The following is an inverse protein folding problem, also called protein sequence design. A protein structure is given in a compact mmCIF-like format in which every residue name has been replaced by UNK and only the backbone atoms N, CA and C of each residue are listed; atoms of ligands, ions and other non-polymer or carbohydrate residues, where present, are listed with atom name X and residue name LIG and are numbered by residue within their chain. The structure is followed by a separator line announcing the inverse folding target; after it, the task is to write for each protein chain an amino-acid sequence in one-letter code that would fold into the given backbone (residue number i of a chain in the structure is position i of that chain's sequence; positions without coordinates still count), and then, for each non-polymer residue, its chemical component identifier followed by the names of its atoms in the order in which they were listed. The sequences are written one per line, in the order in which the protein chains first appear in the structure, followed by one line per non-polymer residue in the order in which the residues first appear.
data_IF_099858426760
#
_entry.id   IF_099858426760
#
_cell.length_a   1.000
_cell.length_b   1.000
_cell.length_c   1.000
_cell.angle_alpha   90.00
_cell.angle_beta   90.00
_cell.angle_gamma   90.00
#
_symmetry.space_group_name_H-M   'P 1'
#
loop_
_entity.id
_entity.type
_entity.pdbx_description
1 polymer ?
#
# COMPACT_ATOMS: atom_id res chain seq x y z
N UNK A 1 -10.23 -15.52 4.02
CA UNK A 1 -9.74 -14.28 3.72
C UNK A 1 -8.31 -13.99 3.39
N UNK A 2 -8.07 -13.69 2.05
CA UNK A 2 -6.49 -14.08 1.90
C UNK A 2 -5.93 -12.22 1.94
N UNK A 3 -4.78 -12.44 2.25
CA UNK A 3 -3.92 -11.33 1.92
C UNK A 3 -3.18 -10.78 1.10
N UNK A 4 -3.45 -9.82 0.33
CA UNK A 4 -2.78 -9.32 -1.45
C UNK A 4 -1.38 -8.77 -0.81
N UNK A 5 -0.05 -8.85 -1.70
CA UNK A 5 0.94 -7.92 -1.73
C UNK A 5 0.94 -7.42 -3.06
N UNK A 6 1.29 -6.55 -3.42
CA UNK A 6 1.40 -5.40 -4.39
C UNK A 6 2.68 -5.77 -4.99
N UNK A 7 2.20 -7.19 -5.54
CA UNK A 7 3.66 -7.76 -6.48
C UNK A 7 2.86 -8.04 -7.66
N UNK A 8 4.12 -8.35 -9.07
CA UNK A 8 2.91 -9.12 -9.82
C UNK A 8 2.78 -10.65 -9.57
N UNK A 9 1.43 -11.11 -10.70
CA UNK A 9 0.75 -12.19 -10.00
C UNK A 9 2.01 -13.29 -9.76
N UNK A 10 3.18 -13.30 -11.17
CA UNK A 10 3.80 -14.01 -11.33
C UNK A 10 4.62 -14.36 -10.30
N UNK A 11 4.68 -13.62 -9.74
CA UNK A 11 5.68 -13.64 -7.95
C UNK A 11 5.41 -14.43 -7.18
N UNK A 12 3.78 -14.38 -6.91
CA UNK A 12 3.52 -15.45 -5.84
C UNK A 12 2.35 -16.34 -5.63
N UNK A 13 1.46 -16.03 -6.98
CA UNK A 13 0.09 -16.39 -7.03
C UNK A 13 0.36 -18.33 -6.98
N UNK A 14 1.29 -18.74 -8.46
CA UNK A 14 1.81 -20.14 -8.51
C UNK A 14 1.80 -20.94 -6.62
N UNK A 15 2.90 -19.87 -6.45
CA UNK A 15 2.90 -20.63 -4.37
C UNK A 15 2.22 -20.49 -3.80
N UNK A 16 0.99 -19.76 -3.94
CA UNK A 16 -0.43 -19.93 -3.11
C UNK A 16 -0.79 -20.97 -2.65
N UNK A 17 -1.18 -21.73 -1.69
CA UNK A 17 -1.99 -22.80 -1.31
C UNK A 17 -3.27 -22.90 -2.55
N UNK A 18 -3.06 -24.41 -2.38
CA UNK A 18 -4.26 -25.08 -3.15
C UNK A 18 -5.73 -24.69 -2.41
N UNK A 19 -5.56 -24.77 -1.02
CA UNK A 19 -6.39 -24.36 -0.05
C UNK A 19 -7.61 -22.93 -0.87
N UNK A 20 -6.41 -22.16 -0.76
CA UNK A 20 -6.85 -20.57 -0.92
C UNK A 20 -7.41 -20.70 -2.37
N UNK A 21 -6.94 -21.36 -3.41
CA UNK A 21 -7.61 -21.51 -4.87
C UNK A 21 -8.65 -22.02 -4.98
N UNK A 22 -8.71 -23.16 -4.12
CA UNK A 22 -10.24 -23.72 -3.77
C UNK A 22 -11.56 -22.85 -3.05
N UNK A 23 -10.77 -22.17 -2.46
CA UNK A 23 -11.51 -21.01 -1.91
C UNK A 23 -12.07 -19.91 -2.30
N UNK A 24 -11.17 -19.55 -3.22
CA UNK A 24 -11.21 -18.56 -4.45
C UNK A 24 -12.61 -19.20 -5.16
N UNK A 25 -12.10 -20.23 -5.94
CA UNK A 25 -13.06 -21.05 -6.64
C UNK A 25 -15.01 -21.22 -6.50
N UNK A 26 -14.53 -21.71 -5.41
CA UNK A 26 -15.84 -21.81 -4.15
C UNK A 26 -16.78 -20.96 -3.97
N UNK A 27 -15.94 -19.28 -4.19
CA UNK A 27 -17.25 -18.58 -3.47
C UNK A 27 -17.88 -18.12 -4.53
N UNK A 28 -18.82 -17.71 -3.87
CA UNK A 28 -20.11 -17.23 -4.81
C UNK A 28 -19.90 -15.51 -5.76
N UNK A 29 -18.94 -14.78 -4.30
CA UNK A 29 -18.51 -13.55 -4.90
C UNK A 29 -16.83 -13.23 -4.16
N UNK A 30 -16.10 -12.30 -4.95
CA UNK A 30 -15.42 -11.37 -4.43
C UNK A 30 -15.06 -10.28 -3.73
N UNK A 31 -14.61 -9.76 -2.76
CA UNK A 31 -14.43 -8.71 -1.91
C UNK A 31 -13.49 -7.85 -1.73
N UNK A 32 -12.69 -7.07 -2.86
CA UNK A 32 -11.49 -6.26 -2.65
C UNK A 32 -11.45 -4.84 -2.24
N UNK A 33 -10.46 -4.21 -1.25
CA UNK A 33 -10.37 -2.95 -1.25
C UNK A 33 -10.76 -1.60 -2.14
N UNK A 34 -10.40 -2.17 -3.52
CA UNK A 34 -11.13 -0.73 -4.50
C UNK A 34 -12.05 -1.78 -5.24
N UNK A 35 -12.53 -1.26 -6.52
CA UNK A 35 -12.84 -1.77 -7.67
C UNK A 35 -12.49 -1.02 -8.59
N UNK A 36 -10.66 -1.59 -9.07
CA UNK A 36 -9.81 -1.52 -10.19
C UNK A 36 -10.25 -1.81 -11.27
N UNK A 37 -11.58 -2.63 -11.99
CA UNK A 37 -12.09 -2.89 -12.84
C UNK A 37 -13.40 -1.64 -13.56
N UNK A 38 -13.33 -1.09 -12.50
CA UNK A 38 -14.01 0.27 -12.86
C UNK A 38 -13.10 1.32 -12.69
N UNK A 39 -13.65 1.83 -14.44
CA UNK A 39 -12.78 3.24 -14.92
C UNK A 39 -12.57 4.40 -14.18
N UNK A 40 -13.99 4.55 -13.39
CA UNK A 40 -14.09 5.69 -12.80
C UNK A 40 -13.58 5.89 -11.51
N UNK A 41 -13.53 5.01 -11.11
CA UNK A 41 -12.64 4.32 -9.97
C UNK A 41 -11.02 4.91 -9.99
N UNK A 42 -10.46 3.97 -11.29
CA UNK A 42 -9.37 4.21 -11.97
C UNK A 42 -9.11 5.82 -12.06
N UNK A 43 -10.22 6.57 -12.81
CA UNK A 43 -10.17 8.29 -13.36
C UNK A 43 -10.15 8.81 -11.28
N UNK A 44 -10.74 8.71 -10.82
CA UNK A 44 -10.78 9.65 -9.71
C UNK A 44 -9.04 9.36 -8.71
N UNK A 45 -8.68 7.75 -9.07
CA UNK A 45 -7.53 7.63 -8.27
C UNK A 45 -6.29 8.50 -9.02
N UNK A 46 -6.89 8.68 -10.38
CA UNK A 46 -5.34 9.38 -11.04
C UNK A 46 -5.76 10.40 -10.80
N UNK A 47 -6.84 11.21 -11.04
CA UNK A 47 -6.69 12.84 -10.72
C UNK A 47 -6.69 13.06 -9.12
N UNK A 48 -6.95 12.42 -8.09
CA UNK A 48 -6.57 12.91 -6.98
C UNK A 48 -5.20 12.29 -6.17
N UNK A 49 -4.51 11.87 -6.96
CA UNK A 49 -3.36 11.67 -6.90
C UNK A 49 -2.46 13.25 -7.02
N UNK A 50 -3.09 13.70 -8.31
CA UNK A 50 -2.40 15.18 -8.93
C UNK A 50 -2.45 16.34 -7.99
N UNK A 51 -2.11 17.57 -8.25
CA UNK A 51 -2.37 18.51 -7.10
C UNK A 51 -3.90 19.35 -8.67
N UNK A 52 -4.70 19.72 -7.93
CA UNK A 52 -5.73 20.46 -8.79
C UNK A 52 -5.33 21.58 -9.74
N UNK A 53 -5.94 21.92 -10.55
CA UNK A 53 -5.81 23.13 -11.53
C UNK A 53 -4.15 23.04 -11.80
N UNK A 54 -3.72 22.57 -12.03
CA UNK A 54 -2.40 21.71 -13.11
C UNK A 54 -1.29 22.81 -11.71
N UNK A 55 -1.20 22.81 -10.43
CA UNK A 55 -0.30 22.96 -10.07
C UNK A 55 0.84 21.96 -9.56
N UNK A 56 2.14 22.83 -9.41
CA UNK A 56 2.73 21.66 -9.14
C UNK A 56 3.70 21.42 -7.81
N UNK A 57 4.35 20.51 -6.90
CA UNK A 57 4.97 20.75 -5.91
C UNK A 57 5.67 21.14 -5.55
N UNK A 58 6.24 22.46 -6.80
CA UNK A 58 6.72 23.80 -6.06
C UNK A 58 6.23 24.69 -5.36
N UNK A 59 4.71 24.78 -5.40
CA UNK A 59 3.65 25.36 -4.51
C UNK A 59 4.14 24.99 -3.12
N UNK A 60 4.27 23.66 -2.70
CA UNK A 60 4.69 22.97 -1.21
C UNK A 60 5.80 23.10 -0.56
N UNK A 61 7.11 22.82 -1.61
CA UNK A 61 8.44 22.63 -1.39
C UNK A 61 9.21 23.74 -1.64
N UNK A 62 10.41 23.85 -0.43
CA UNK A 62 10.91 25.08 -0.43
C UNK A 62 11.76 24.50 -1.55
N UNK A 63 12.71 25.95 -2.36
CA UNK A 63 13.54 26.06 -3.34
C UNK A 63 14.40 25.41 -3.63
N UNK A 64 15.24 25.32 -2.05
CA UNK A 64 16.03 24.22 -2.19
C UNK A 64 16.01 22.95 -1.94
N UNK A 65 14.58 22.17 -1.43
CA UNK A 65 14.05 20.81 -1.45
C UNK A 65 13.87 20.54 -2.53
N UNK A 66 12.72 21.18 -4.07
CA UNK A 66 12.96 21.25 -4.63
C UNK A 66 13.67 21.10 -5.66
N UNK A 67 14.82 21.37 -6.13
CA UNK A 67 15.54 21.39 -6.60
C UNK A 67 16.89 20.19 -6.32
N UNK A 68 16.78 20.09 -5.12
CA UNK A 68 17.45 18.56 -4.64
C UNK A 68 16.52 17.72 -5.13
N UNK A 69 15.13 17.46 -5.45
CA UNK A 69 14.31 16.54 -5.39
C UNK A 69 14.45 16.33 -7.24
N UNK A 70 14.12 17.29 -7.65
CA UNK A 70 14.72 17.57 -8.76
C UNK A 70 15.48 16.59 -9.76
N UNK A 71 16.72 17.33 -9.47
CA UNK A 71 18.21 16.68 -9.70
C UNK A 71 18.26 15.24 -9.14
N UNK A 72 17.58 14.57 -7.84
CA UNK A 72 17.67 13.43 -7.48
C UNK A 72 16.66 12.58 -9.02
N UNK A 73 15.59 13.05 -8.78
CA UNK A 73 14.32 12.36 -10.09
C UNK A 73 15.17 12.13 -11.65
N UNK A 74 16.25 13.14 -12.00
CA UNK A 74 17.11 13.61 -13.32
C UNK A 74 18.13 12.10 -13.23
N UNK A 75 18.75 12.52 -12.22
CA UNK A 75 19.82 11.09 -12.02
C UNK A 75 19.70 9.72 -12.23
N UNK A 76 18.53 9.32 -11.21
CA UNK A 76 17.76 8.37 -11.14
C UNK A 76 17.13 7.81 -12.55
N UNK A 77 16.34 8.66 -13.18
CA UNK A 77 16.02 8.20 -14.50
C UNK A 77 17.21 8.20 -15.67
N UNK A 78 18.37 8.80 -15.66
CA UNK A 78 19.21 8.16 -16.44
C UNK A 78 20.17 6.59 -15.75
N UNK A 79 19.68 6.52 -14.79
CA UNK A 79 20.51 5.27 -13.92
C UNK A 79 19.56 4.02 -14.53
N UNK A 80 18.39 4.37 -14.13
CA UNK A 80 17.05 3.37 -14.73
C UNK A 80 17.59 3.15 -16.40
N UNK A 81 17.45 4.33 -16.98
CA UNK A 81 17.95 3.75 -18.54
C UNK A 81 18.81 3.32 -18.80
N UNK A 82 20.17 3.42 -18.34
CA UNK A 82 21.18 2.71 -18.25
C UNK A 82 21.31 1.27 -18.14
N UNK A 83 21.15 1.41 -17.06
CA UNK A 83 20.86 -0.47 -16.14
C UNK A 83 19.42 -1.21 -17.50
N UNK A 84 18.84 -0.34 -17.87
CA UNK A 84 17.98 -1.07 -18.61
C UNK A 84 18.82 -1.27 -20.26
N UNK A 85 19.23 -0.13 -20.87
CA UNK A 85 20.48 -0.82 -22.34
C UNK A 85 21.24 -1.30 -22.17
N UNK A 86 21.97 -1.48 -20.61
CA UNK A 86 22.56 -3.17 -20.57
C UNK A 86 21.92 -4.58 -20.17
N UNK A 87 21.20 -4.63 -19.84
CA UNK A 87 20.30 -5.63 -20.10
C UNK A 87 19.60 -6.15 -21.53
N UNK A 88 19.11 -4.99 -21.84
CA UNK A 88 18.91 -5.44 -23.64
C UNK A 88 20.13 -5.80 -24.35
N UNK A 89 21.19 -4.97 -24.30
CA UNK A 89 22.22 -5.79 -25.11
C UNK A 89 22.90 -7.37 -24.49
N UNK A 90 22.09 -7.87 -23.81
CA UNK A 90 22.70 -8.89 -23.90
C UNK A 90 21.57 -10.26 -23.96
N UNK A 91 20.33 -9.54 -24.29
CA UNK A 91 19.06 -10.35 -25.34
C UNK A 91 19.02 -9.83 -26.77
N UNK A 92 19.42 -10.60 -27.76
CA UNK A 92 19.37 -10.15 -29.11
C UNK A 92 17.70 -10.80 -29.30
N UNK A 93 16.99 -9.76 -29.57
CA UNK A 93 15.75 -9.39 -30.28
C UNK A 93 15.39 -8.21 -30.56
N UNK A 94 15.25 -7.88 -31.89
CA UNK A 94 15.47 -6.76 -32.65
C UNK A 94 13.87 -5.83 -32.60
N UNK A 95 13.20 -6.63 -31.96
CA UNK A 95 11.60 -5.53 -32.16
C UNK A 95 10.88 -4.67 -30.82
N UNK A 96 12.04 -4.78 -29.73
CA UNK A 96 12.21 -3.93 -28.66
C UNK A 96 12.55 -2.37 -28.77
N UNK A 97 12.42 -1.60 -29.48
CA UNK A 97 12.87 -0.18 -30.07
C UNK A 97 12.74 1.01 -29.14
N UNK A 98 10.85 0.36 -28.36
CA UNK A 98 10.29 2.11 -28.73
C UNK A 98 9.55 1.92 -27.28
N UNK A 99 9.40 0.41 -26.83
CA UNK A 99 8.52 0.53 -25.79
C UNK A 99 9.44 0.74 -24.31
N UNK A 100 10.39 0.86 -23.76
CA UNK A 100 11.38 0.85 -22.45
C UNK A 100 11.19 2.94 -22.11
N UNK A 101 10.70 3.70 -22.84
CA UNK A 101 10.75 4.89 -22.19
C UNK A 101 9.46 5.01 -20.91
N UNK A 102 8.39 4.32 -21.98
CA UNK A 102 7.32 4.32 -21.03
C UNK A 102 7.01 3.98 -19.95
N UNK A 103 7.62 2.80 -19.79
CA UNK A 103 7.63 2.64 -17.81
C UNK A 103 8.27 3.30 -17.00
N UNK A 104 10.03 3.65 -17.75
CA UNK A 104 10.61 4.46 -17.02
C UNK A 104 9.95 6.44 -16.91
N UNK A 105 9.31 6.60 -17.90
CA UNK A 105 8.21 7.30 -17.82
C UNK A 105 7.33 7.55 -16.74
N UNK A 106 6.34 6.14 -16.75
CA UNK A 106 5.32 6.17 -16.14
C UNK A 106 5.69 5.87 -14.34
N UNK A 107 7.04 5.86 -13.98
CA UNK A 107 7.63 6.17 -12.88
C UNK A 107 8.16 7.14 -12.52
N UNK A 108 8.95 7.76 -12.98
CA UNK A 108 9.46 9.16 -12.50
C UNK A 108 8.68 10.48 -13.77
N UNK A 109 8.24 10.53 -15.05
CA UNK A 109 6.92 11.69 -15.09
C UNK A 109 5.83 11.57 -14.40
N UNK A 110 5.57 13.32 -14.00
CA UNK A 110 4.28 13.51 -13.80
C UNK A 110 4.69 13.60 -11.73
N UNK A 111 5.73 13.15 -11.61
CA UNK A 111 5.82 13.72 -9.95
C UNK A 111 6.03 14.59 -9.40
N UNK A 112 6.25 15.88 -10.78
CA UNK A 112 5.77 17.05 -10.24
C UNK A 112 4.31 17.41 -10.08
N UNK A 113 3.55 17.09 -10.37
CA UNK A 113 2.39 17.21 -10.58
C UNK A 113 1.43 16.56 -9.24
N UNK A 114 2.33 15.63 -8.53
CA UNK A 114 2.07 14.93 -7.51
C UNK A 114 1.02 15.71 -6.14
N UNK A 115 0.25 15.53 -5.63
CA UNK A 115 -0.07 15.92 -4.12
C UNK A 115 1.64 15.38 -3.31
N UNK A 116 1.70 16.13 -2.07
CA UNK A 116 3.37 16.50 -1.24
C UNK A 116 2.52 14.64 -0.77
N UNK A 117 1.10 14.26 -0.26
CA UNK A 117 0.82 12.41 -0.09
C UNK A 117 1.71 11.65 -0.89
N UNK A 118 1.19 11.54 -2.08
CA UNK A 118 1.53 10.80 -3.04
C UNK A 118 2.82 11.06 -3.69
N UNK A 119 3.65 12.07 -3.52
CA UNK A 119 5.11 12.12 -3.73
C UNK A 119 5.47 11.30 -2.50
N UNK A 120 5.33 11.53 -1.43
CA UNK A 120 6.18 10.60 -0.24
C UNK A 120 5.92 9.20 -0.40
N UNK A 121 4.99 8.88 -1.35
CA UNK A 121 4.85 7.25 -1.49
C UNK A 121 5.78 6.71 -2.84
N UNK A 122 5.52 8.04 -3.45
CA UNK A 122 6.09 7.52 -5.09
C UNK A 122 8.10 7.61 -4.26
N UNK A 123 8.44 8.12 -3.40
CA UNK A 123 9.65 8.38 -3.32
C UNK A 123 9.81 6.98 -2.05
N UNK A 124 9.50 6.41 -1.51
CA UNK A 124 9.06 5.47 -1.01
C UNK A 124 8.81 4.42 -1.97
N UNK A 125 8.38 4.00 -2.80
CA UNK A 125 8.05 3.03 -4.21
C UNK A 125 10.06 3.14 -4.82
N UNK A 126 10.38 4.66 -4.94
CA UNK A 126 11.72 4.08 -5.69
C UNK A 126 12.92 3.96 -4.52
N UNK A 127 12.26 3.67 -3.03
CA UNK A 127 13.52 2.99 -2.45
C UNK A 127 13.33 1.79 -2.44
N UNK A 128 12.58 0.75 -2.99
CA UNK A 128 12.45 -0.71 -2.98
C UNK A 128 12.84 -1.40 -4.03
N UNK A 129 13.64 -0.46 -5.60
CA UNK A 129 14.52 -0.94 -6.30
C UNK A 129 13.97 -2.15 -7.25
N UNK A 130 13.31 -2.36 -7.27
CA UNK A 130 12.18 -3.30 -8.07
C UNK A 130 11.65 -3.25 -9.50
N UNK A 131 12.13 -2.99 -10.12
CA UNK A 131 11.50 -2.71 -11.91
C UNK A 131 10.83 -4.38 -12.32
N UNK A 132 9.46 -4.07 -12.67
CA UNK A 132 8.60 -5.19 -13.04
C UNK A 132 8.49 -5.30 -14.58
N UNK A 133 8.50 -6.19 -14.94
CA UNK A 133 8.02 -6.64 -16.66
C UNK A 133 6.76 -6.27 -17.17
N UNK A 134 7.07 -5.54 -17.40
CA UNK A 134 6.16 -4.27 -18.82
C UNK A 134 5.38 -5.64 -19.09
N UNK A 135 3.75 -5.32 -18.95
CA UNK A 135 2.26 -6.70 -19.01
C UNK A 135 2.01 -7.40 -17.82
N UNK A 136 2.90 -7.49 -17.15
CA UNK A 136 2.65 -8.83 -15.65
C UNK A 136 1.40 -8.06 -15.19
N UNK A 137 0.32 -7.98 -14.61
CA UNK A 137 -1.00 -7.26 -13.66
C UNK A 137 -0.03 -7.71 -12.57
N UNK A 138 -0.64 -6.80 -11.48
CA UNK A 138 0.02 -6.83 -9.76
C UNK A 138 -1.24 -7.76 -9.71
N UNK A 139 -1.40 -8.60 -8.82
CA UNK A 139 -1.76 -9.78 -8.01
C UNK A 139 -3.55 -9.14 -7.64
N UNK A 140 -3.69 -7.84 -7.10
CA UNK A 140 -5.06 -7.53 -6.85
C UNK A 140 -5.91 -7.53 -8.23
N UNK A 141 -5.11 -6.47 -9.30
CA UNK A 141 -5.41 -6.69 -10.92
C UNK A 141 -5.92 -7.84 -10.80
N UNK A 142 -5.05 -8.97 -10.80
CA UNK A 142 -5.21 -10.47 -11.63
C UNK A 142 -6.39 -10.78 -10.66
N UNK A 143 -6.57 -11.11 -9.93
CA UNK A 143 -7.26 -12.01 -9.03
C UNK A 143 -9.09 -10.87 -9.40
N UNK A 144 -9.26 -10.00 -9.46
CA UNK A 144 -10.13 -9.17 -9.97
C UNK A 144 -10.55 -9.63 -11.60
N UNK A 145 -9.82 -9.72 -12.52
CA UNK A 145 -10.03 -10.53 -13.92
C UNK A 145 -10.63 -11.41 -13.80
N UNK A 146 -9.79 -12.54 -12.75
CA UNK A 146 -10.03 -13.38 -13.01
C UNK A 146 -11.29 -14.09 -12.11
N UNK A 147 -11.48 -13.37 -10.69
CA UNK A 147 -12.98 -13.65 -10.84
C UNK A 147 -14.13 -13.52 -11.47
N UNK A 148 -13.76 -12.08 -12.93
CA UNK A 148 -14.86 -11.94 -13.59
C UNK A 148 -14.61 -12.70 -15.00
N UNK A 149 -13.57 -13.26 -15.26
CA UNK A 149 -13.80 -14.82 -15.56
C UNK A 149 -13.94 -15.58 -15.66
N UNK A 150 -15.02 -16.12 -14.08
CA UNK A 150 -15.20 -17.32 -13.60
C UNK A 150 -16.79 -16.49 -12.60
N UNK A 151 -17.42 -15.63 -13.96
CA UNK A 151 -18.63 -14.81 -13.59
C UNK A 151 -18.98 -14.74 -12.21
N UNK A 152 -18.09 -14.28 -11.16
CA UNK A 152 -18.19 -13.93 -9.55
C UNK A 152 -18.58 -12.63 -9.77
N UNK A 153 -19.54 -12.44 -8.66
CA UNK A 153 -19.97 -11.19 -8.36
C UNK A 153 -18.63 -10.21 -7.34
N UNK A 154 -18.23 -8.97 -7.95
CA UNK A 154 -17.06 -8.16 -7.02
C UNK A 154 -18.29 -7.04 -6.52
N UNK A 155 -17.21 -6.88 -5.27
CA UNK A 155 -17.68 -5.86 -4.54
C UNK A 155 -16.33 -4.88 -4.00
N UNK A 156 -16.09 -3.73 -4.10
CA UNK A 156 -15.14 -2.87 -2.91
C UNK A 156 -15.91 -2.81 -1.81
N UNK A 157 -14.88 -2.57 -0.66
CA UNK A 157 -15.26 -2.12 1.09
C UNK A 157 -14.76 -1.04 1.18
N UNK A 158 -13.98 0.04 0.20
CA UNK A 158 -13.44 1.23 0.72
C UNK A 158 -13.67 2.27 -1.14
N UNK A 159 -14.19 3.12 -1.49
CA UNK A 159 -14.32 3.71 -2.15
C UNK A 159 -12.97 4.59 -2.73
N UNK A 160 -12.33 5.32 -3.90
CA UNK A 160 -11.44 5.93 -4.61
C UNK A 160 -11.38 7.18 -3.59
N UNK A 161 -12.59 7.75 -3.27
CA UNK A 161 -12.11 9.11 -2.32
C UNK A 161 -11.21 9.02 -0.83
N UNK A 162 -12.27 7.52 -0.52
CA UNK A 162 -11.22 7.25 1.28
C UNK A 162 -9.52 7.23 0.67
N UNK A 163 -9.27 6.60 -0.57
CA UNK A 163 -7.85 6.29 -0.55
C UNK A 163 -7.39 7.48 -1.36
N UNK A 164 -8.08 8.91 -1.89
CA UNK A 164 -7.62 9.53 -2.22
C UNK A 164 -6.65 10.20 -1.50
N UNK A 165 -7.26 10.86 -0.05
CA UNK A 165 -6.48 11.20 1.26
C UNK A 165 -6.58 10.32 2.37
N UNK A 166 -5.18 9.38 2.17
CA UNK A 166 -5.53 8.05 3.09
C UNK A 166 -4.65 8.98 4.69
N UNK A 167 -3.80 9.82 4.65
CA UNK A 167 -3.69 10.79 5.83
C UNK A 167 -4.57 11.81 6.63
N UNK A 168 -4.84 11.55 7.87
CA UNK A 168 -5.82 12.17 8.49
C UNK A 168 -4.96 12.85 9.67
N UNK A 169 -3.94 11.95 10.33
CA UNK A 169 -3.50 12.86 10.95
C UNK A 169 -1.67 13.22 11.39
N UNK A 170 -1.45 13.32 10.42
CA UNK A 170 0.00 13.67 9.66
C UNK A 170 -0.04 15.12 9.02
N UNK A 171 0.60 16.15 10.06
CA UNK A 171 0.67 17.59 9.50
C UNK A 171 1.46 17.83 8.46
N UNK A 172 1.08 19.05 7.31
CA UNK A 172 2.02 19.32 6.32
C UNK A 172 3.55 19.37 6.71
N UNK A 173 4.12 19.91 7.64
CA UNK A 173 5.19 19.79 8.17
C UNK A 173 6.06 19.03 8.51
N UNK A 174 4.88 18.08 9.54
CA UNK A 174 5.49 16.43 9.34
C UNK A 174 5.97 15.65 7.93
N UNK A 175 4.80 15.99 6.90
CA UNK A 175 4.76 15.24 5.45
C UNK A 175 6.09 15.94 4.93
N UNK A 176 5.93 17.32 4.41
CA UNK A 176 7.44 17.81 4.29
C UNK A 176 8.64 17.70 4.70
N UNK A 177 9.03 17.40 6.20
CA UNK A 177 10.01 16.35 6.41
C UNK A 177 10.17 15.06 6.38
N UNK A 178 9.01 14.56 5.92
CA UNK A 178 8.90 12.66 5.28
C UNK A 178 9.98 13.03 4.35
N UNK A 179 9.15 13.37 3.33
CA UNK A 179 9.56 13.60 1.87
C UNK A 179 10.76 13.61 1.73
N UNK A 180 11.86 15.30 3.02
CA UNK A 180 13.30 15.45 2.59
C UNK A 180 13.64 14.26 3.06
N UNK A 181 13.52 13.51 4.69
CA UNK A 181 14.37 12.66 5.06
C UNK A 181 14.35 11.45 3.75
N UNK A 182 12.96 10.84 3.64
CA UNK A 182 13.08 9.83 2.14
C UNK A 182 14.11 10.56 1.44
N UNK A 183 13.92 11.61 0.80
CA UNK A 183 15.07 12.01 -0.26
C UNK A 183 16.81 11.64 -0.02
N UNK A 184 16.88 12.06 1.51
CA UNK A 184 18.47 11.93 2.20
C UNK A 184 18.48 10.78 1.78
N UNK A 185 17.67 9.58 2.32
CA UNK A 185 18.00 7.96 2.43
C UNK A 185 18.21 7.70 0.63
N UNK A 186 17.49 8.33 -0.15
CA UNK A 186 17.29 8.34 -1.53
C UNK A 186 18.77 8.20 -2.48
N UNK A 187 19.59 9.06 -2.22
CA UNK A 187 20.35 10.05 -1.94
C UNK A 187 21.50 9.03 -1.50
N UNK A 188 21.49 8.82 -0.33
CA UNK A 188 22.72 8.01 0.48
C UNK A 188 22.61 6.69 -0.53
N UNK A 189 21.55 6.13 -0.80
CA UNK A 189 21.53 4.62 -1.32
C UNK A 189 22.28 4.69 -3.04
N UNK A 190 21.88 5.81 -4.02
CA UNK A 190 22.24 5.95 -4.96
C UNK A 190 23.64 6.39 -4.73
N UNK A 191 24.12 6.57 -3.79
CA UNK A 191 25.71 6.82 -3.82
C UNK A 191 26.42 5.70 -3.51
N UNK A 192 25.95 4.60 -2.84
CA UNK A 192 25.89 3.04 -2.85
C UNK A 192 26.50 2.79 -3.72
N UNK A 193 25.63 2.36 -4.40
CA UNK A 193 24.68 2.01 -5.54
C UNK A 193 26.45 1.96 -6.65
N UNK A 194 26.18 3.86 -6.60
CA UNK A 194 27.26 4.23 -7.82
C UNK A 194 29.03 3.87 -7.25
N UNK A 195 28.95 3.79 -5.92
CA UNK A 195 30.58 3.18 -5.28
C UNK A 195 30.54 1.69 -5.73
N UNK A 196 29.89 1.18 -6.24
CA UNK A 196 29.84 -0.49 -6.62
C UNK A 196 29.33 -1.12 -5.42
N UNK A 197 28.74 -0.54 -4.13
CA UNK A 197 28.41 -1.16 -3.32
C UNK A 197 27.21 -1.92 -3.47
N UNK A 198 26.78 -2.84 -4.15
CA UNK A 198 25.89 -3.41 -4.78
C UNK A 198 24.80 -3.85 -2.75
N UNK A 199 23.56 -3.41 -2.14
CA UNK A 199 22.91 -3.86 -1.00
C UNK A 199 22.14 -4.76 -1.98
N UNK A 200 22.23 -6.65 -1.24
CA UNK A 200 22.31 -7.64 -1.88
C UNK A 200 20.71 -8.23 -1.33
N UNK A 201 20.17 -7.09 -0.79
CA UNK A 201 18.82 -7.11 -0.17
C UNK A 201 17.44 -5.96 -1.05
N UNK A 202 16.83 -6.44 -1.87
CA UNK A 202 15.85 -5.62 -1.80
C UNK A 202 14.51 -5.80 -1.12
N UNK A 203 13.64 -4.91 -0.19
CA UNK A 203 12.67 -5.07 0.69
C UNK A 203 11.76 -5.55 0.40
N UNK A 204 11.55 -5.76 -1.08
CA UNK A 204 10.57 -6.42 -1.69
C UNK A 204 11.15 -7.83 -1.66
N UNK A 205 12.01 -8.43 -2.41
CA UNK A 205 12.69 -9.83 -2.41
C UNK A 205 12.45 -10.55 -1.09
N UNK A 206 12.49 -9.82 -0.56
CA UNK A 206 12.46 -9.96 1.37
C UNK A 206 11.21 -10.41 1.53
N UNK A 207 10.25 -9.26 1.20
CA UNK A 207 8.56 -9.56 1.59
C UNK A 207 7.94 -10.93 0.59
N UNK A 208 8.43 -10.85 -0.69
CA UNK A 208 7.80 -12.25 -1.25
C UNK A 208 8.38 -13.08 -0.29
N UNK A 209 9.26 -13.16 -0.79
CA UNK A 209 9.90 -14.97 0.12
C UNK A 209 9.21 -14.91 1.39
N UNK A 210 8.94 -13.39 2.34
CA UNK A 210 8.27 -13.77 3.72
C UNK A 210 7.15 -14.18 3.46
N UNK A 211 6.30 -13.97 2.37
CA UNK A 211 4.89 -13.91 2.05
C UNK A 211 4.68 -15.67 1.46
N UNK A 212 5.50 -16.50 0.76
CA UNK A 212 5.57 -17.44 0.74
C UNK A 212 5.61 -18.61 1.65
N UNK A 213 6.73 -17.79 2.19
CA UNK A 213 7.21 -19.03 3.41
C UNK A 213 5.86 -18.90 4.73
N UNK A 214 4.79 -17.72 4.23
CA UNK A 214 3.92 -17.41 5.39
C UNK A 214 4.65 -17.10 6.49
N UNK A 215 5.72 -16.23 6.61
CA UNK A 215 6.08 -15.72 8.07
C UNK A 215 6.04 -14.19 7.91
N UNK A 216 4.75 -13.68 6.97
CA UNK A 216 4.63 -12.04 7.37
C UNK A 216 4.78 -12.08 8.92
N UNK A 217 4.89 -10.68 9.44
CA UNK A 217 4.82 -9.88 10.55
C UNK A 217 4.23 -8.63 10.98
N UNK A 218 3.88 -8.12 11.52
CA UNK A 218 3.69 -7.05 11.68
C UNK A 218 5.03 -6.14 11.67
N UNK A 219 5.88 -6.47 11.94
CA UNK A 219 7.14 -5.72 11.73
C UNK A 219 7.54 -5.36 9.80
N UNK A 220 7.01 -6.66 9.12
CA UNK A 220 7.14 -6.84 7.90
C UNK A 220 6.41 -5.57 7.02
N UNK A 221 5.42 -4.68 7.86
CA UNK A 221 4.75 -3.74 7.42
C UNK A 221 4.90 -2.38 7.81
N UNK A 222 6.11 -2.50 9.05
CA UNK A 222 6.61 -1.11 9.64
C UNK A 222 7.10 -0.24 8.48
N UNK A 223 7.84 0.64 9.00
CA UNK A 223 7.84 1.99 7.85
C UNK A 223 9.30 2.11 7.38
N UNK A 224 9.19 3.06 6.74
CA UNK A 224 10.50 3.03 5.62
C UNK A 224 11.77 3.81 7.11
N UNK A 225 11.45 4.49 7.65
CA UNK A 225 12.61 5.28 8.66
C UNK A 225 13.40 4.03 9.11
N UNK A 226 12.84 3.00 9.32
CA UNK A 226 13.60 1.88 10.44
C UNK A 226 14.52 0.89 9.40
N UNK A 227 13.63 1.00 8.01
CA UNK A 227 14.15 -0.11 7.26
C UNK A 227 15.56 1.09 7.02
N UNK A 228 15.19 1.97 6.76
CA UNK A 228 16.77 2.81 6.05
C UNK A 228 17.58 2.70 7.35
N UNK A 229 17.21 3.04 8.44
CA UNK A 229 18.22 2.88 9.62
C UNK A 229 19.39 1.29 9.46
N UNK A 230 18.15 0.37 9.18
CA UNK A 230 18.61 -1.18 9.40
C UNK A 230 19.76 -1.23 8.14
N UNK A 231 19.09 -0.64 6.82
CA UNK A 231 20.25 -0.34 5.94
C UNK A 231 21.53 0.76 6.21
N UNK A 232 21.63 1.30 7.23
CA UNK A 232 23.13 1.74 7.38
C UNK A 232 22.87 3.45 7.66
N UNK A 233 21.46 3.87 7.27
CA UNK A 233 21.20 5.21 7.02
C UNK A 233 21.35 5.80 8.48
N UNK A 234 21.12 6.91 8.60
CA UNK A 234 21.48 8.00 9.60
C UNK A 234 21.61 9.32 9.31
N UNK A 235 21.01 9.99 9.86
CA UNK A 235 20.85 11.67 9.92
C UNK A 235 21.43 12.02 11.24
N UNK A 236 20.81 12.10 12.76
CA UNK A 236 20.91 12.46 13.49
C UNK A 236 19.97 11.49 14.34
N UNK A 237 20.46 10.91 15.70
CA UNK A 237 19.17 10.43 16.58
C UNK A 237 18.09 11.17 16.71
N UNK A 238 17.81 12.76 16.66
CA UNK A 238 16.70 13.83 16.80
C UNK A 238 15.71 13.00 15.69
N UNK A 239 16.60 13.30 14.57
CA UNK A 239 16.17 13.57 13.11
C UNK A 239 15.16 11.95 13.01
N UNK A 240 16.04 10.85 13.16
CA UNK A 240 15.66 9.34 12.95
C UNK A 240 14.42 9.29 14.24
N UNK A 241 14.57 9.85 15.14
CA UNK A 241 13.30 9.34 16.25
C UNK A 241 12.08 10.38 15.69
N UNK A 242 12.15 11.32 15.03
CA UNK A 242 11.06 12.30 14.12
C UNK A 242 10.35 11.59 13.16
N UNK A 243 11.78 10.63 12.10
CA UNK A 243 11.08 9.58 11.36
C UNK A 243 9.84 8.68 11.47
N UNK A 244 10.91 8.18 12.82
CA UNK A 244 9.98 6.86 13.51
C UNK A 244 8.28 7.69 13.46
N UNK A 245 8.34 8.42 14.29
CA UNK A 245 7.16 9.01 15.19
C UNK A 245 5.96 9.39 14.04
N UNK A 246 6.74 10.06 12.38
CA UNK A 246 5.78 10.24 11.57
C UNK A 246 5.30 9.08 10.99
N UNK A 247 6.27 8.51 10.66
CA UNK A 247 6.08 6.64 10.34
C UNK A 247 5.13 5.90 11.08
N UNK A 248 4.91 6.18 12.11
CA UNK A 248 4.15 5.43 13.27
C UNK A 248 2.05 6.31 12.65
N UNK A 249 2.33 7.57 12.50
CA UNK A 249 1.58 7.81 12.56
C UNK A 249 0.82 8.02 10.77
N UNK A 250 1.73 7.60 9.93
CA UNK A 250 1.37 7.18 8.68
C UNK A 250 0.78 5.66 9.03
N UNK A 251 1.21 4.50 9.57
CA UNK A 251 1.02 3.50 9.84
C UNK A 251 -0.68 3.41 10.78
N UNK A 252 -0.91 4.21 11.37
CA UNK A 252 -2.14 3.92 11.88
C UNK A 252 -3.19 5.07 11.27
N UNK A 253 -2.69 5.96 10.23
CA UNK A 253 -3.72 6.20 9.16
C UNK A 253 -4.19 5.07 7.57
N UNK A 254 -3.17 4.99 7.19
CA UNK A 254 -3.06 4.12 6.27
C UNK A 254 -3.48 2.36 6.26
N UNK A 255 -3.27 1.85 7.81
CA UNK A 255 -3.50 0.10 8.05
C UNK A 255 -4.82 0.69 9.13
N UNK A 256 -4.55 0.93 10.64
CA UNK A 256 -5.83 0.84 11.92
C UNK A 256 -6.93 1.97 11.51
N UNK A 257 -6.95 2.75 10.71
CA UNK A 257 -7.88 3.79 11.23
C UNK A 257 -8.89 3.14 9.75
N UNK A 258 -8.25 2.46 8.67
CA UNK A 258 -8.75 1.65 7.83
C UNK A 258 -9.68 0.54 8.15
N UNK A 259 -8.83 -0.46 8.77
CA UNK A 259 -9.29 -1.53 9.06
C UNK A 259 -10.78 -1.38 9.96
N UNK A 260 -10.77 -0.43 10.68
CA UNK A 260 -11.71 0.08 12.15
C UNK A 260 -12.56 -0.11 10.46
N UNK A 261 -12.84 0.84 10.13
CA UNK A 261 -13.85 0.68 8.45
C UNK A 261 -14.23 -0.29 7.83
N UNK A 262 -13.02 -0.64 7.51
CA UNK A 262 -13.38 -2.06 6.74
C UNK A 262 -14.02 -3.35 7.94
N UNK A 263 -13.40 -3.34 8.70
CA UNK A 263 -14.26 -4.28 9.52
C UNK A 263 -15.36 -4.24 10.10
N UNK A 264 -16.09 -2.85 10.32
CA UNK A 264 -17.83 -2.54 10.24
C UNK A 264 -18.44 -3.12 8.95
N UNK A 265 -18.04 -2.67 7.79
CA UNK A 265 -18.79 -2.68 6.46
C UNK A 265 -18.47 -4.46 6.06
N UNK A 266 -17.59 -5.20 6.30
CA UNK A 266 -17.62 -6.46 6.23
C UNK A 266 -18.09 -6.93 7.15
N UNK A 267 -18.62 -6.93 7.94
CA UNK A 267 -19.36 -7.21 9.24
C UNK A 267 -20.94 -7.21 8.77
N UNK A 268 -21.17 -6.16 8.36
CA UNK A 268 -22.42 -5.82 7.96
C UNK A 268 -22.95 -6.69 6.99
N UNK A 269 -22.02 -6.28 5.97
CA UNK A 269 -22.07 -7.42 4.64
C UNK A 269 -22.33 -8.51 5.01
N UNK A 270 -21.93 -9.80 5.72
CA UNK A 270 -21.73 -10.86 7.01
C UNK A 270 -23.05 -11.05 6.90
N UNK A 271 -23.52 -9.95 7.68
CA UNK A 271 -24.95 -9.66 8.22
C UNK A 271 -26.47 -9.84 6.99
N UNK A 272 -25.85 -8.81 6.26
CA UNK A 272 -27.29 -8.89 5.27
C UNK A 272 -27.30 -9.76 4.41
N UNK A 273 -26.31 -10.30 3.89
CA UNK A 273 -26.51 -12.23 3.47
C UNK A 273 -26.20 -13.34 3.81
N UNK A 274 -27.01 -13.37 4.64
CA UNK A 274 -26.24 -14.89 5.23
C UNK A 274 -26.64 -15.82 4.04
N UNK A 275 -25.44 -16.33 4.39
CA UNK A 275 -26.08 -17.89 3.64
C UNK A 275 -25.07 -17.60 1.76
N UNK A 276 -24.65 -16.65 1.69
CA UNK A 276 -23.19 -16.46 0.31
C UNK A 276 -21.78 -16.43 0.86
N UNK A 277 -21.55 -16.94 0.12
CA UNK A 277 -19.87 -17.70 0.67
C UNK A 277 -19.26 -16.28 -0.37
N UNK A 278 -18.00 -15.44 0.36
CA UNK A 278 -17.49 -14.25 0.24
C UNK A 278 -15.64 -14.78 0.55
N UNK A 279 -14.97 -14.40 -0.91
CA UNK A 279 -13.63 -14.19 -0.62
C UNK A 279 -13.13 -13.09 -0.74
N UNK A 280 -12.74 -12.66 0.31
CA UNK A 280 -11.97 -11.40 0.73
C UNK A 280 -10.62 -11.00 0.20
N UNK A 281 -10.24 -10.83 -0.53
CA UNK A 281 -8.90 -10.18 -1.35
C UNK A 281 -8.50 -8.47 -0.93
N UNK A 282 -7.88 -8.47 0.36
CA UNK A 282 -7.29 -7.43 1.13
C UNK A 282 -6.01 -7.68 1.17
N UNK A 283 -5.19 -6.08 1.45
CA UNK A 283 -3.54 -6.08 1.82
C UNK A 283 -3.17 -6.75 2.88
N UNK A 284 -2.34 -8.19 3.00
CA UNK A 284 -2.08 -8.33 4.02
C UNK A 284 -1.95 -7.32 5.27
N UNK A 285 -0.80 -6.77 4.97
CA UNK A 285 -0.88 -5.85 6.07
C UNK A 285 -2.11 -5.25 7.00
N UNK A 286 -3.63 -5.83 6.53
CA UNK A 286 -4.71 -5.43 7.08
C UNK A 286 -5.18 -6.85 8.07
N UNK A 287 -4.27 -7.85 7.90
CA UNK A 287 -4.06 -8.72 9.11
C UNK A 287 -3.58 -8.65 10.20
N UNK A 288 -2.26 -7.73 10.85
CA UNK A 288 -1.79 -7.69 11.42
C UNK A 288 -1.95 -7.13 12.89
N UNK A 289 -1.41 -7.73 13.74
CA UNK A 289 -1.58 -6.70 14.84
C UNK A 289 -3.01 -6.63 15.75
N UNK A 290 -3.10 -5.83 16.90
CA UNK A 290 -4.29 -6.05 17.33
C UNK A 290 -5.38 -5.32 16.97
N UNK A 291 -5.11 -4.58 15.75
CA UNK A 291 -5.90 -4.00 15.36
C UNK A 291 -6.50 -4.34 14.16
N UNK A 292 -5.83 -5.60 13.80
CA UNK A 292 -6.18 -6.38 12.86
C UNK A 292 -8.07 -6.39 12.52
N UNK A 293 -8.20 -6.59 10.53
CA UNK A 293 -9.63 -6.69 10.48
C UNK A 293 -9.93 -7.82 11.24
N UNK A 294 -9.41 -9.17 11.39
CA UNK A 294 -9.56 -10.28 12.26
C UNK A 294 -10.02 -10.19 13.54
N UNK A 295 -9.16 -9.10 14.27
CA UNK A 295 -9.33 -8.82 15.91
C UNK A 295 -10.80 -8.09 15.88
N UNK A 296 -10.77 -7.22 14.92
CA UNK A 296 -12.19 -6.35 14.80
C UNK A 296 -13.26 -7.13 14.64
N UNK A 297 -13.33 -8.14 13.91
CA UNK A 297 -14.53 -9.08 13.18
C UNK A 297 -14.59 -9.41 14.74
N UNK A 298 -13.60 -10.49 15.45
CA UNK A 298 -14.01 -10.80 16.79
C UNK A 298 -14.58 -10.16 17.27
N UNK A 299 -14.81 -9.21 17.49
CA UNK A 299 -15.16 -7.86 17.96
C UNK A 299 -16.81 -7.35 17.94
N UNK A 300 -17.06 -7.73 16.35
CA UNK A 300 -18.30 -8.03 16.15
C UNK A 300 -18.97 -9.22 16.03
N UNK A 301 -18.70 -9.93 16.99
CA UNK A 301 -18.98 -11.52 17.51
C UNK A 301 -18.70 -12.46 16.07
N UNK A 302 -18.32 -12.30 15.22
CA UNK A 302 -17.59 -13.71 14.28
C UNK A 302 -16.40 -14.42 15.21
N UNK A 303 -16.42 -15.47 14.24
CA UNK A 303 -15.29 -16.35 14.59
C UNK A 303 -14.31 -16.70 13.60
N UNK A 304 -12.75 -16.17 13.77
CA UNK A 304 -11.80 -16.40 12.76
C UNK A 304 -10.94 -17.77 12.88
N UNK A 305 -10.55 -18.31 11.72
CA UNK A 305 -9.63 -19.55 11.91
C UNK A 305 -8.48 -19.07 11.51
N UNK A 306 -7.42 -19.34 11.49
CA UNK A 306 -6.68 -19.87 10.50
C UNK A 306 -6.80 -21.27 9.91
N UNK A 307 -6.32 -21.13 8.46
CA UNK A 307 -6.67 -22.18 7.53
C UNK A 307 -5.38 -22.90 6.92
N UNK A 308 -4.85 -24.36 7.63
CA UNK A 308 -3.93 -24.75 7.67
C UNK A 308 -3.84 -25.87 6.21
N UNK A 309 -3.11 -26.32 5.42
CA UNK A 309 -2.77 -27.31 4.35
C UNK A 309 -3.53 -28.99 4.98
N UNK A 310 -3.43 -28.79 6.45
CA UNK A 310 -4.20 -30.35 6.70
C UNK A 310 -5.96 -29.67 7.06
N UNK A 311 -6.36 -28.63 6.75
CA UNK A 311 -7.84 -28.44 7.29
C UNK A 311 -9.05 -28.74 6.10
N UNK A 312 -9.84 -28.94 6.44
CA UNK A 312 -11.05 -29.45 5.31
C UNK A 312 -11.55 -28.45 5.34
N UNK A 313 -11.97 -27.47 4.17
CA UNK A 313 -12.93 -25.63 4.35
C UNK A 313 -14.19 -26.86 3.80
N UNK A 314 -14.83 -26.64 5.15
CA UNK A 314 -16.48 -26.61 4.26
C UNK A 314 -17.43 -25.80 4.08
N UNK A 315 -17.54 -26.45 2.26
CA UNK A 315 -18.68 -25.52 1.26
C UNK A 315 -19.65 -25.58 1.45
N UNK A 316 -20.47 -24.68 1.65
CA UNK A 316 -22.22 -25.02 1.93
C UNK A 316 -22.43 -25.14 0.27
N UNK A 317 -23.65 -26.37 0.22
CA UNK A 317 -23.77 -26.94 -1.58
C UNK A 317 -24.62 -25.58 -1.83
N UNK A 318 -24.27 -25.54 -3.60
CA UNK A 318 -25.69 -24.35 -3.98
C UNK A 318 -26.62 -24.81 -3.98
N UNK A 319 -27.49 -24.33 -3.55
CA UNK A 319 -28.99 -24.24 -3.71
C UNK A 319 -28.90 -23.41 -5.04
N UNK A 320 -29.58 -23.46 -6.12
CA UNK A 320 -29.84 -23.40 -7.43
C UNK A 320 -30.55 -22.21 -7.32
N UNK A 321 -30.48 -21.13 -6.63
CA UNK A 321 -31.27 -19.83 -6.70
C UNK A 321 -30.68 -18.75 -7.52
N UNK A 322 -30.88 -18.59 -8.54
CA UNK A 322 -30.80 -17.76 -9.96
C UNK A 322 -31.70 -16.29 -9.76
N UNK A 323 -30.93 -15.43 -8.22
CA UNK A 323 -31.23 -14.17 -8.22
C UNK A 323 -30.06 -13.35 -8.39
N UNK A 324 -30.40 -12.76 -9.59
CA UNK A 324 -29.23 -11.97 -10.05
C UNK A 324 -29.69 -10.21 -9.49
N UNK A 325 -29.16 -9.98 -8.35
CA UNK A 325 -29.46 -8.85 -7.70
C UNK A 325 -27.92 -8.22 -8.26
N UNK A 326 -28.27 -7.06 -8.85
CA UNK A 326 -26.83 -5.82 -9.58
C UNK A 326 -27.14 -4.82 -8.27
N UNK A 327 -25.77 -4.75 -7.83
CA UNK A 327 -25.89 -4.00 -6.55
C UNK A 327 -24.70 -2.56 -7.05
N UNK A 328 -25.58 -1.45 -7.49
CA UNK A 328 -24.07 0.00 -7.57
C UNK A 328 -23.85 0.02 -5.80
N UNK A 329 -22.91 0.13 -6.05
CA UNK A 329 -22.15 0.83 -4.74
C UNK A 329 -23.02 0.73 -3.58
N UNK A 330 -22.17 -0.71 -2.23
CA UNK A 330 -21.81 -0.51 -0.96
C UNK A 330 -21.45 0.69 -0.22
N UNK A 331 -22.89 1.46 -0.03
CA UNK A 331 -22.56 2.43 0.59
C UNK A 331 -21.72 3.96 0.61
N UNK A 332 -22.72 4.29 -0.72
CA UNK A 332 -22.60 6.29 -0.97
C UNK A 332 -24.13 6.11 0.49
N UNK A 333 -23.30 7.13 1.46
CA UNK A 333 -24.20 7.81 2.63
C UNK A 333 -23.87 7.66 3.87
N UNK A 334 -22.83 7.91 4.32
CA UNK A 334 -22.87 8.78 5.58
C UNK A 334 -23.02 9.65 5.41
N UNK A 335 -24.50 10.47 5.84
CA UNK A 335 -25.42 11.52 5.65
C UNK A 335 -24.32 12.94 6.41
N UNK A 336 -24.39 13.33 6.03
CA UNK A 336 -23.95 14.67 6.28
C UNK A 336 -22.56 14.88 6.96
N UNK A 337 -21.71 15.04 6.50
CA UNK A 337 -20.14 15.99 7.05
C UNK A 337 -20.17 17.22 5.65
N UNK A 338 -20.56 17.76 5.83
CA UNK A 338 -20.60 19.60 5.07
C UNK A 338 -19.53 19.82 4.62
N UNK A 339 -19.28 19.92 3.38
CA UNK A 339 -18.09 20.26 2.47
C UNK A 339 -17.97 21.08 3.63
N UNK A 340 -16.91 22.03 4.05
CA UNK A 340 -16.41 23.18 4.42
C UNK A 340 -14.64 22.94 4.14
N UNK A 341 -15.00 23.43 2.28
CA UNK A 341 -13.23 23.77 1.70
C UNK A 341 -13.08 25.44 2.28
N UNK A 342 -12.31 25.37 3.12
CA UNK A 342 -11.50 26.25 3.42
C UNK A 342 -12.00 27.19 4.73
N UNK A 343 -11.49 26.99 5.89
CA UNK A 343 -11.92 28.13 7.08
C UNK A 343 -10.04 27.88 7.86
N UNK A 344 -9.76 29.21 7.91
CA UNK A 344 -8.18 29.43 8.63
C UNK A 344 -9.35 29.88 10.37
N UNK A 345 -9.16 28.91 11.08
CA UNK A 345 -8.87 29.64 12.67
C UNK A 345 -7.64 29.74 13.45
N UNK A 346 -6.99 30.89 13.97
CA UNK A 346 -6.07 31.11 14.97
C UNK A 346 -6.97 31.59 16.10
N UNK A 347 -6.47 30.56 17.53
CA UNK A 347 -6.37 31.02 18.65
C UNK A 347 -5.83 29.97 19.71
N UNK A 348 -5.45 30.66 20.87
CA UNK A 348 -4.59 30.65 21.45
C UNK A 348 -5.08 29.97 22.87
N UNK A 349 -3.71 29.00 23.50
CA UNK A 349 -3.40 28.06 24.49
C UNK A 349 -4.39 28.55 26.14
N UNK A 350 -4.79 27.37 26.65
CA UNK A 350 -4.78 27.19 28.39
C UNK A 350 -3.83 25.70 28.86
N UNK A 351 -3.08 25.90 30.23
CA UNK A 351 -2.43 24.94 30.57
C UNK A 351 -2.62 24.59 31.67
N UNK A 352 -2.51 22.87 32.55
CA UNK A 352 -1.91 22.62 33.81
C UNK A 352 -2.81 21.46 34.06
N UNK A 353 -2.00 20.28 34.70
CA UNK A 353 -1.05 19.92 35.45
C UNK A 353 -1.04 18.58 36.01
N UNK A 354 0.50 18.09 35.65
CA UNK A 354 1.04 17.12 36.65
C UNK A 354 0.24 15.81 37.51
N UNK A 355 0.98 14.48 37.05
CA UNK A 355 1.65 13.78 38.49
C UNK A 355 1.65 11.86 37.87
N UNK A 356 2.93 11.58 37.38
CA UNK A 356 3.92 10.78 38.40
C UNK A 356 3.56 9.57 38.45
N UNK A 357 4.82 8.30 37.68
CA UNK A 357 4.93 6.88 37.66
C UNK A 357 5.10 5.96 38.78
N UNK A 358 5.31 5.02 39.06
CA UNK A 358 6.13 4.32 38.62
C UNK A 358 6.19 2.87 38.19
N UNK A 359 6.93 1.83 37.65
CA UNK A 359 8.31 1.04 37.21
C UNK A 359 8.02 0.03 37.51
N UNK A 360 8.97 -1.15 36.33
CA UNK A 360 9.58 -1.93 37.00
C UNK A 360 8.94 -3.47 35.49
N UNK A 361 9.64 -3.65 34.86
CA UNK A 361 11.18 -4.31 34.53
C UNK A 361 11.25 -6.21 34.35
N UNK A 362 10.95 -6.10 33.06
CA UNK A 362 12.36 -7.44 33.08
C UNK A 362 11.99 -8.17 31.48
N UNK A 363 13.10 -8.01 30.94
CA UNK A 363 13.75 -9.37 30.19
C UNK A 363 13.38 -9.58 28.47
N UNK A 364 13.81 -9.53 27.18
CA UNK A 364 14.95 -10.05 26.12
C UNK A 364 13.87 -11.53 25.50
N UNK A 365 13.61 -11.27 24.67
CA UNK A 365 14.33 -12.27 23.34
C UNK A 365 13.87 -11.40 21.75
N UNK A 366 15.03 -11.05 21.24
CA UNK A 366 14.90 -10.32 19.66
C UNK A 366 14.24 -11.35 18.87
N UNK A 367 13.82 -10.89 17.98
CA UNK A 367 13.79 -10.88 16.57
C UNK A 367 12.70 -9.80 15.38
N UNK A 368 12.96 -9.99 14.24
CA UNK A 368 12.96 -8.30 13.98
C UNK A 368 12.61 -8.65 12.44
N UNK A 369 11.38 -7.18 11.81
CA UNK A 369 11.57 -6.59 10.94
C UNK A 369 10.54 -6.35 9.97
N UNK A 370 10.85 -5.36 8.72
CA UNK A 370 9.55 -4.71 8.56
C UNK A 370 9.39 -4.43 7.10
N UNK A 371 8.48 -4.34 5.98
CA UNK A 371 7.59 -3.35 4.88
C UNK A 371 6.66 -2.85 4.12
N UNK A 372 6.58 -1.27 3.77
CA UNK A 372 5.45 -0.81 3.73
C UNK A 372 4.30 -0.94 2.62
N UNK A 373 3.29 -0.71 2.22
CA UNK A 373 2.41 -0.89 0.95
C UNK A 373 2.61 0.66 0.15
N UNK A 374 2.76 0.32 -0.71
CA UNK A 374 2.96 1.59 -1.57
C UNK A 374 1.93 1.43 -3.10
N UNK A 375 0.54 2.41 -3.05
CA UNK A 375 -0.08 2.20 -4.35
C UNK A 375 0.39 2.82 -5.65
N UNK A 376 0.88 1.84 -6.61
CA UNK A 376 1.12 2.55 -7.91
C UNK A 376 0.12 1.98 -8.96
N UNK A 377 -0.61 2.61 -9.39
CA UNK A 377 -1.11 2.59 -10.73
C UNK A 377 -0.83 2.78 -11.73
N UNK A 378 -0.83 1.56 -12.87
CA UNK A 378 -0.32 1.68 -14.25
C UNK A 378 -1.61 2.50 -14.94
N UNK A 379 -1.40 4.03 -15.35
CA UNK A 379 -1.57 4.36 -16.58
C UNK A 379 -1.91 4.30 -17.96
N UNK A 380 -2.83 3.71 -18.29
CA UNK A 380 -2.86 3.47 -20.40
C UNK A 380 -2.16 4.43 -20.72
#
# INVERSE_FOLDING_TARGET
MFGTIHVPFTEVWEDVSEKVKTAFARSDSVVFELDLYNANTIEQLSKCKNIPGGGTVKDYLSPKLYLRLEHYMRIYRNHLERQYDRKENLQSDSEIRNHPRDMIGNIVEGWERRRPVWLLFLLYQLSEKYLYREHTPMLDLFLAQYALELNKKLYSIETATEQCNPLRSVRMDQLLFAINYTLSYLEFEFNLTMAGMQSNNSGIVNLINSYKCGSLDESLFNTDSKRFIHQGFSITVELDRKAQEIDNQLRQDIIERRNIRMADRIAKLLRWKVGSQYFFALGAGHFMGSKSILALLETHGFVTKVVTENDEISFREHVNDRQVYVFNELWVRDDDITTDSAIDITLTVGELSNSRSPVNESQCQIIIFIVMITISFIMS
#
